data_IF_694269267565
#
_entry.id   IF_694269267565
#
_cell.length_a   1.000
_cell.length_b   1.000
_cell.length_c   1.000
_cell.angle_alpha   90.00
_cell.angle_beta   90.00
_cell.angle_gamma   90.00
#
_symmetry.space_group_name_H-M   'P 1'
#
loop_
_entity.id
_entity.type
_entity.pdbx_description
1 polymer ?
#
# COMPACT_ATOMS: atom_id res chain seq x y z
N UNK A 1 -19.74 12.92 -2.44
CA UNK A 1 -18.78 12.10 -2.70
C UNK A 1 -19.13 11.15 -1.84
N UNK A 2 -19.01 9.51 -2.01
CA UNK A 2 -19.05 8.60 -1.29
C UNK A 2 -17.92 7.88 -1.32
N UNK A 3 -17.33 7.82 0.00
CA UNK A 3 -16.07 6.87 -0.17
C UNK A 3 -16.44 5.02 -0.57
N UNK A 4 -15.03 4.83 -0.56
CA UNK A 4 -15.01 3.38 -1.72
C UNK A 4 -14.29 2.63 -0.30
N UNK A 5 -14.43 1.32 -0.15
CA UNK A 5 -13.55 0.46 0.55
C UNK A 5 -12.50 -0.16 -0.60
N UNK A 6 -11.35 0.15 -0.42
CA UNK A 6 -9.97 -0.71 -1.42
C UNK A 6 -9.62 -1.48 -0.82
N UNK A 7 -9.34 -2.88 -1.30
CA UNK A 7 -7.96 -3.61 -0.91
C UNK A 7 -7.21 -3.76 -1.49
N UNK A 8 -5.53 -3.49 -0.65
CA UNK A 8 -4.31 -3.94 -0.83
C UNK A 8 -4.03 -5.36 -0.70
N UNK A 9 -3.65 -5.89 -1.50
CA UNK A 9 -2.87 -7.43 -1.66
C UNK A 9 -1.46 -6.89 -2.45
N UNK A 10 -0.99 -7.74 -1.55
CA UNK A 10 0.59 -8.23 -1.90
C UNK A 10 0.89 -9.50 -1.74
N UNK A 11 1.70 -9.82 -2.60
CA UNK A 11 1.82 -11.86 -2.67
C UNK A 11 3.29 -11.47 -2.20
N UNK A 12 3.90 -11.99 -1.19
CA UNK A 12 4.73 -12.00 -0.61
C UNK A 12 4.42 -13.44 0.62
N UNK A 13 4.61 -14.62 -0.07
CA UNK A 13 4.90 -15.67 0.69
C UNK A 13 5.85 -15.71 1.86
N UNK A 14 7.21 -15.47 1.94
CA UNK A 14 8.19 -15.41 2.89
C UNK A 14 8.22 -14.30 3.76
N UNK A 15 7.54 -12.86 3.49
CA UNK A 15 7.39 -12.12 4.51
C UNK A 15 6.72 -12.51 6.01
N UNK A 16 7.47 -11.73 6.70
CA UNK A 16 6.81 -11.91 8.72
C UNK A 16 6.33 -10.93 8.84
N UNK A 17 5.74 -9.84 8.25
CA UNK A 17 4.95 -8.83 8.52
C UNK A 17 4.78 -7.97 7.03
N UNK A 18 3.53 -7.14 6.53
CA UNK A 18 3.62 -6.74 5.75
C UNK A 18 2.72 -5.36 6.24
N UNK A 19 2.43 -4.19 5.82
CA UNK A 19 1.83 -2.94 6.23
C UNK A 19 1.72 -2.26 4.53
N UNK A 20 1.08 -1.54 4.87
CA UNK A 20 1.00 -0.23 3.71
C UNK A 20 1.25 0.76 4.13
N UNK A 21 1.68 2.16 3.86
CA UNK A 21 1.99 3.22 4.14
C UNK A 21 1.85 4.15 2.21
N UNK A 22 1.01 5.23 2.69
CA UNK A 22 0.81 6.22 1.68
C UNK A 22 0.37 7.50 2.21
N UNK A 23 -0.14 8.39 1.37
CA UNK A 23 -0.43 9.52 2.13
C UNK A 23 -1.65 9.68 2.47
N UNK A 24 -2.68 8.68 3.12
CA UNK A 24 -3.71 8.38 3.83
C UNK A 24 -3.42 7.78 4.69
N UNK A 25 -2.30 7.54 5.56
CA UNK A 25 -1.67 7.30 6.29
C UNK A 25 -0.33 7.96 7.21
N UNK A 26 0.06 9.10 6.32
CA UNK A 26 1.32 10.15 6.60
C UNK A 26 2.22 9.11 6.32
N UNK A 27 2.78 8.58 5.66
CA UNK A 27 3.19 7.41 5.52
C UNK A 27 3.95 6.29 6.46
N UNK A 28 3.01 6.13 7.58
CA UNK A 28 3.09 5.48 8.67
C UNK A 28 3.37 3.97 7.97
N UNK A 29 4.76 3.45 8.42
CA UNK A 29 5.35 2.16 8.26
C UNK A 29 4.74 1.07 9.01
N UNK A 30 3.77 1.34 10.09
CA UNK A 30 3.54 0.22 10.76
C UNK A 30 1.89 0.82 11.48
N UNK A 31 1.00 1.46 11.00
CA UNK A 31 -0.03 1.88 11.65
C UNK A 31 -1.24 1.27 10.28
N UNK A 32 -0.95 0.66 9.69
CA UNK A 32 -1.58 -0.41 8.64
C UNK A 32 -1.17 -1.44 8.29
N UNK A 33 -1.12 -2.24 9.24
CA UNK A 33 -0.52 -3.75 9.20
C UNK A 33 -1.55 -4.73 8.17
N UNK A 34 -1.40 -5.69 7.22
CA UNK A 34 -2.14 -6.56 6.40
C UNK A 34 -2.17 -7.46 7.20
N UNK A 35 -3.72 -8.38 6.89
CA UNK A 35 -3.36 -9.83 7.23
C UNK A 35 -3.08 -10.98 5.96
N UNK A 36 -1.65 -11.79 6.57
CA UNK A 36 -1.70 -12.75 5.80
C UNK A 36 -2.70 -13.79 5.61
N UNK A 37 -3.45 -14.24 4.53
CA UNK A 37 -3.91 -15.06 3.97
C UNK A 37 -3.33 -15.95 2.71
N UNK A 38 -2.73 -17.64 3.48
CA UNK A 38 -1.90 -18.19 2.68
C UNK A 38 -0.97 -17.45 2.00
N UNK A 39 -0.52 -17.19 0.80
CA UNK A 39 0.78 -17.01 0.47
C UNK A 39 0.77 -15.57 -0.11
N UNK A 40 -0.58 -14.53 0.57
CA UNK A 40 -0.51 -13.22 -0.17
C UNK A 40 -0.74 -12.50 1.60
N UNK A 41 -1.19 -10.85 1.08
CA UNK A 41 -1.11 -10.15 2.28
C UNK A 41 -2.60 -9.36 2.24
N UNK A 42 -3.09 -9.27 2.74
CA UNK A 42 -4.50 -8.17 2.65
C UNK A 42 -4.99 -7.46 3.37
N UNK A 43 -5.07 -6.09 3.52
CA UNK A 43 -6.31 -5.63 4.35
C UNK A 43 -7.23 -3.96 3.29
N UNK A 44 -8.29 -3.86 3.75
CA UNK A 44 -9.04 -3.60 3.38
C UNK A 44 -9.34 -1.90 3.92
N UNK A 45 -9.43 -0.76 3.52
CA UNK A 45 -9.95 0.44 3.99
C UNK A 45 -10.88 1.07 3.36
N UNK A 46 -11.62 2.48 3.98
CA UNK A 46 -12.22 2.94 3.20
C UNK A 46 -11.43 4.56 2.90
N UNK A 47 -11.73 5.05 1.29
CA UNK A 47 -11.08 6.05 1.47
C UNK A 47 -12.04 6.90 0.36
N UNK A 48 -11.88 7.93 0.51
CA UNK A 48 -12.70 8.90 -0.22
C UNK A 48 -11.91 8.99 -1.46
N UNK A 49 -13.18 9.76 -2.83
CA UNK A 49 -12.15 9.81 -3.68
C UNK A 49 -11.19 11.03 -3.77
N UNK A 50 -10.44 10.50 -4.06
CA UNK A 50 -9.04 11.43 -4.39
C UNK A 50 -7.99 10.58 -5.44
N UNK A 51 -6.39 10.77 -5.53
CA UNK A 51 -5.55 9.98 -5.59
C UNK A 51 -4.31 10.18 -4.31
N UNK A 52 -3.90 8.94 -4.21
CA UNK A 52 -3.10 8.21 -3.04
C UNK A 52 -1.96 7.86 -3.92
N UNK A 53 -0.58 7.96 -2.89
CA UNK A 53 0.43 7.68 -3.36
C UNK A 53 0.62 6.44 -1.84
N UNK A 54 1.04 5.25 -2.17
CA UNK A 54 1.23 4.57 -1.78
C UNK A 54 2.27 3.54 -1.87
N UNK A 55 3.40 2.74 -1.06
CA UNK A 55 3.94 1.76 -1.09
C UNK A 55 3.63 0.56 -0.16
N UNK A 56 4.12 -0.66 -0.39
CA UNK A 56 4.09 -1.52 1.09
C UNK A 56 5.59 -1.51 1.98
N UNK A 57 5.46 -1.93 3.08
CA UNK A 57 6.59 -2.01 4.49
C UNK A 57 6.45 -3.72 4.57
N UNK A 58 7.65 -4.47 3.85
CA UNK A 58 7.95 -5.76 4.14
C UNK A 58 8.71 -5.90 5.99
N UNK A 59 8.82 -6.45 6.11
CA UNK A 59 9.42 -6.75 7.70
C UNK A 59 9.70 -5.78 8.13
N UNK A 60 9.42 -4.59 8.31
CA UNK A 60 9.27 -3.03 9.40
C UNK A 60 10.20 -2.31 8.21
N UNK A 61 11.00 -2.86 7.15
CA UNK A 61 12.44 -1.79 6.91
C UNK A 61 12.83 -1.91 5.19
N UNK A 62 11.56 -2.76 4.32
CA UNK A 62 11.72 -2.87 2.73
C UNK A 62 10.72 -2.91 2.43
N UNK A 63 10.49 -1.55 1.60
CA UNK A 63 9.86 -0.51 1.29
C UNK A 63 9.74 -1.06 -0.51
N UNK A 64 8.58 -1.69 -0.62
CA UNK A 64 8.11 -2.40 -2.25
C UNK A 64 7.07 -1.55 -2.78
N UNK A 65 7.23 -1.80 -4.36
CA UNK A 65 6.27 -1.25 -4.64
C UNK A 65 4.70 -2.74 -5.14
N UNK A 66 3.67 -1.91 -5.27
CA UNK A 66 2.46 -3.19 -5.57
C UNK A 66 2.87 -3.03 -7.01
N UNK A 67 3.10 -4.49 -8.01
CA UNK A 67 3.36 -5.05 -8.91
C UNK A 67 2.18 -4.66 -9.87
N UNK A 68 0.76 -4.52 -8.93
CA UNK A 68 -0.55 -4.47 -9.88
C UNK A 68 -1.32 -2.55 -10.16
N UNK A 69 -0.01 -1.82 -9.55
CA UNK A 69 0.03 -1.01 -9.68
C UNK A 69 0.01 -0.13 -10.99
N UNK A 70 -1.50 0.70 -11.51
CA UNK A 70 -1.56 1.52 -12.50
C UNK A 70 -0.67 2.19 -12.72
N UNK A 71 -0.14 3.49 -12.43
CA UNK A 71 0.51 4.34 -12.20
C UNK A 71 1.76 4.69 -11.21
N UNK A 72 2.87 5.11 -11.39
CA UNK A 72 3.64 5.99 -10.87
C UNK A 72 3.98 7.10 -10.85
N UNK A 73 4.58 7.53 -9.50
CA UNK A 73 5.68 8.91 -9.05
C UNK A 73 7.06 9.03 -9.07
N UNK A 74 8.21 9.46 -9.56
CA UNK A 74 8.83 9.70 -8.94
C UNK A 74 9.04 10.13 -7.33
N UNK A 75 10.04 9.49 -6.01
CA UNK A 75 9.82 9.91 -5.04
C UNK A 75 11.16 10.56 -5.07
N UNK A 76 11.03 11.62 -3.19
CA UNK A 76 12.48 11.68 -2.98
C UNK A 76 13.45 10.88 -2.80
N UNK A 77 13.31 9.71 -2.61
CA UNK A 77 14.45 8.85 -2.54
C UNK A 77 15.12 8.12 -3.59
N UNK A 78 14.78 8.51 -5.05
CA UNK A 78 15.45 8.35 -6.13
C UNK A 78 14.62 6.85 -6.69
N UNK A 79 13.58 6.94 -6.09
CA UNK A 79 12.76 5.51 -6.38
C UNK A 79 11.43 6.29 -6.99
N UNK A 80 9.99 5.17 -6.97
CA UNK A 80 9.01 5.58 -7.53
C UNK A 80 7.80 5.13 -6.13
N UNK A 81 6.69 5.94 -5.81
CA UNK A 81 5.58 5.69 -5.36
C UNK A 81 4.52 5.09 -6.10
N UNK A 82 3.67 4.20 -5.73
CA UNK A 82 2.45 3.41 -6.57
C UNK A 82 1.45 4.54 -6.59
N UNK A 83 0.65 4.44 -7.23
CA UNK A 83 -0.17 5.52 -7.40
C UNK A 83 -2.33 5.14 -7.26
N UNK A 84 -2.71 5.08 -6.25
CA UNK A 84 -3.97 4.82 -6.38
C UNK A 84 -5.11 5.71 -6.78
N UNK A 85 -5.75 5.32 -7.30
CA UNK A 85 -6.81 6.75 -7.77
C UNK A 85 -8.43 6.23 -7.55
N UNK A 86 -9.38 6.70 -6.70
CA UNK A 86 -10.35 6.37 -6.22
C UNK A 86 -11.24 7.00 -6.72
N UNK A 87 -12.25 7.27 -7.82
CA UNK A 87 -12.87 8.04 -8.33
C UNK A 87 -14.83 7.50 -7.41
#
# INVERSE_FOLDING_TARGET
>A
MKEKRITFSCQNPNARSVAVAGTFNDWSADALPLRKKGKKWEVAITLPPGRYEYRFVVDGDRWTDDPNAHEHCPNPFGESNCILVVN
#
